data_IF_743316899984
#
_entry.id   IF_743316899984
#
_cell.length_a   1.000
_cell.length_b   1.000
_cell.length_c   1.000
_cell.angle_alpha   90.00
_cell.angle_beta   90.00
_cell.angle_gamma   90.00
#
_symmetry.space_group_name_H-M   'P 1'
#
loop_
_entity.id
_entity.type
_entity.pdbx_description
1 polymer ?
#
# COMPACT_ATOMS: atom_id res chain seq x y z
N UNK A 1 -1.10 -25.94 17.87
CA UNK A 1 0.42 -25.23 17.88
C UNK A 1 1.41 -26.06 17.47
N UNK A 2 2.08 -25.70 16.75
CA UNK A 2 3.14 -26.26 16.27
C UNK A 2 4.62 -26.02 16.49
N UNK A 3 5.99 -26.81 16.59
CA UNK A 3 7.07 -26.29 17.80
C UNK A 3 7.87 -26.76 16.41
N UNK A 4 9.18 -26.39 15.96
CA UNK A 4 10.08 -26.15 15.01
C UNK A 4 11.24 -26.52 16.23
N UNK A 5 12.34 -27.35 15.45
CA UNK A 5 13.37 -28.27 16.50
C UNK A 5 14.60 -26.42 16.92
N UNK A 6 13.85 -25.28 16.36
CA UNK A 6 14.65 -24.38 17.19
C UNK A 6 14.01 -22.81 17.48
N UNK A 7 12.49 -23.24 18.37
CA UNK A 7 11.50 -22.65 19.33
C UNK A 7 11.12 -21.23 18.81
N UNK A 8 11.21 -21.94 16.88
CA UNK A 8 9.89 -20.42 16.27
C UNK A 8 8.64 -21.07 16.62
N UNK A 9 7.73 -20.28 17.59
CA UNK A 9 6.30 -20.40 17.40
C UNK A 9 5.49 -19.63 16.21
N UNK A 10 4.99 -20.37 15.62
CA UNK A 10 3.65 -19.70 14.91
C UNK A 10 2.54 -20.48 15.33
N UNK A 11 1.58 -18.99 15.57
CA UNK A 11 0.37 -19.71 16.68
C UNK A 11 -0.76 -19.44 15.24
N UNK A 12 -1.67 -20.06 14.90
CA UNK A 12 -2.56 -19.56 13.85
C UNK A 12 -4.03 -19.29 14.86
N UNK A 13 -3.45 -17.77 14.69
CA UNK A 13 -4.89 -17.43 16.34
C UNK A 13 -5.74 -16.51 15.95
N UNK A 14 -6.21 -16.89 14.47
CA UNK A 14 -7.73 -16.55 14.34
C UNK A 14 -8.50 -17.60 13.56
N UNK A 15 -9.82 -17.66 14.82
CA UNK A 15 -10.96 -18.79 14.53
C UNK A 15 -11.41 -18.00 13.04
N UNK A 16 -11.45 -17.00 12.29
CA UNK A 16 -11.72 -17.31 10.53
C UNK A 16 -11.20 -17.98 9.80
N UNK A 17 -11.93 -19.04 9.84
CA UNK A 17 -11.98 -20.13 8.73
C UNK A 17 -10.93 -20.79 7.96
N UNK A 18 -9.63 -20.94 8.60
CA UNK A 18 -8.41 -21.72 7.80
C UNK A 18 -8.51 -22.79 7.95
N UNK A 19 -8.68 -22.60 6.34
CA UNK A 19 -9.12 -24.29 6.03
C UNK A 19 -7.46 -25.10 5.91
N UNK A 20 -6.69 -25.78 6.62
CA UNK A 20 -5.56 -26.14 6.52
C UNK A 20 -5.79 -27.47 5.54
N UNK A 21 -5.47 -28.71 4.65
CA UNK A 21 -5.27 -29.61 4.51
C UNK A 21 -3.62 -30.34 4.67
N UNK A 22 -3.75 -30.70 5.73
CA UNK A 22 -1.98 -31.65 5.38
C UNK A 22 -1.87 -32.98 4.90
N UNK A 23 -1.11 -33.06 4.36
CA UNK A 23 -0.67 -34.22 3.43
C UNK A 23 0.95 -34.91 3.85
N UNK A 24 0.50 -36.12 4.01
CA UNK A 24 1.82 -36.97 4.45
C UNK A 24 2.40 -37.78 3.30
N UNK A 25 3.51 -37.51 3.20
CA UNK A 25 4.02 -38.27 1.51
C UNK A 25 4.56 -39.47 2.12
N UNK A 26 5.19 -39.53 3.67
CA UNK A 26 6.04 -40.67 4.07
C UNK A 26 5.84 -40.23 5.70
N UNK A 27 5.51 -41.35 6.11
CA UNK A 27 5.25 -41.15 7.99
C UNK A 27 3.69 -40.70 7.79
N UNK A 28 3.47 -40.54 9.29
CA UNK A 28 1.88 -39.72 9.62
C UNK A 28 1.52 -38.45 9.96
N UNK A 29 0.90 -37.57 9.65
CA UNK A 29 0.69 -36.26 10.06
C UNK A 29 -0.63 -35.92 9.60
N UNK A 30 -1.23 -34.81 10.28
CA UNK A 30 -2.58 -34.66 10.69
C UNK A 30 -2.55 -33.27 11.19
N UNK A 31 -3.94 -32.88 11.11
CA UNK A 31 -4.33 -31.48 11.75
C UNK A 31 -5.71 -31.67 12.66
N UNK A 32 -5.66 -31.57 13.36
CA UNK A 32 -6.85 -31.89 14.61
C UNK A 32 -7.61 -30.52 14.76
N UNK A 33 -9.16 -31.15 15.18
CA UNK A 33 -9.80 -29.71 14.92
C UNK A 33 -9.57 -28.62 16.21
N UNK A 34 -8.27 -28.39 16.22
CA UNK A 34 -8.11 -27.47 17.23
C UNK A 34 -6.47 -26.09 16.52
N UNK A 35 -6.42 -27.03 15.18
CA UNK A 35 -5.48 -26.73 14.33
C UNK A 35 -4.31 -27.14 14.66
N UNK A 36 -4.16 -27.81 15.55
CA UNK A 36 -2.37 -28.55 15.39
C UNK A 36 -2.22 -29.71 14.71
N UNK A 37 -1.03 -29.12 14.06
CA UNK A 37 -0.43 -30.06 13.12
C UNK A 37 0.38 -30.83 14.17
N UNK A 38 0.23 -32.11 13.99
CA UNK A 38 0.96 -33.61 14.78
C UNK A 38 1.77 -33.87 13.10
N UNK A 39 3.29 -34.05 13.36
CA UNK A 39 3.87 -34.50 12.18
C UNK A 39 4.52 -35.51 12.86
N UNK A 40 4.39 -36.99 12.77
CA UNK A 40 5.06 -37.88 12.95
C UNK A 40 6.98 -38.18 13.06
N UNK A 41 7.67 -38.61 13.85
CA UNK A 41 8.66 -39.04 13.97
C UNK A 41 9.44 -39.51 12.19
N UNK A 42 10.23 -38.70 11.55
CA UNK A 42 10.56 -38.89 10.33
C UNK A 42 9.38 -38.63 9.02
N UNK A 43 8.71 -38.02 9.78
CA UNK A 43 6.86 -37.75 9.04
C UNK A 43 8.04 -36.84 7.45
N UNK A 44 7.55 -36.70 6.33
CA UNK A 44 7.56 -36.25 5.37
C UNK A 44 6.03 -35.22 4.70
N UNK A 45 6.09 -34.14 4.57
CA UNK A 45 4.88 -33.44 4.28
C UNK A 45 4.69 -32.31 3.53
N UNK A 46 3.93 -31.72 3.22
CA UNK A 46 3.40 -30.28 3.44
C UNK A 46 2.06 -30.09 3.59
N UNK A 47 1.54 -28.62 4.39
CA UNK A 47 0.45 -28.24 4.69
C UNK A 47 0.07 -27.26 3.65
N UNK A 48 -0.73 -27.24 2.61
CA UNK A 48 -1.60 -26.10 2.10
C UNK A 48 -2.87 -25.57 2.60
N UNK A 49 -2.95 -24.39 3.37
CA UNK A 49 -4.11 -23.84 3.89
C UNK A 49 -4.42 -22.60 3.34
N UNK A 50 -5.68 -22.36 2.98
CA UNK A 50 -6.56 -21.10 2.77
C UNK A 50 -6.89 -20.32 4.28
N UNK A 51 -6.25 -18.99 3.75
CA UNK A 51 -6.47 -17.99 5.10
C UNK A 51 -7.83 -17.15 4.22
N UNK A 52 -8.74 -17.71 5.18
CA UNK A 52 -9.92 -16.66 5.04
C UNK A 52 -9.94 -15.49 5.34
N UNK A 53 -9.67 -14.77 4.80
CA UNK A 53 -9.55 -12.98 5.34
C UNK A 53 -11.19 -12.45 5.06
N UNK A 54 -11.15 -11.75 6.22
CA UNK A 54 -12.56 -10.64 6.01
C UNK A 54 -13.03 -10.71 4.45
N UNK A 55 -14.84 -10.87 4.45
CA UNK A 55 -15.11 -10.85 3.43
C UNK A 55 -15.13 -11.44 2.36
N UNK A 56 -15.12 -13.25 2.94
CA UNK A 56 -15.35 -14.54 2.11
C UNK A 56 -13.54 -14.67 1.05
N UNK A 57 -12.72 -14.26 1.39
CA UNK A 57 -11.63 -13.70 0.86
C UNK A 57 -10.75 -14.55 0.99
N UNK A 58 -9.75 -15.80 0.45
CA UNK A 58 -9.11 -16.68 0.58
C UNK A 58 -7.50 -16.60 0.22
N UNK A 59 -6.84 -16.25 0.79
CA UNK A 59 -4.93 -16.45 0.15
C UNK A 59 -4.56 -17.86 1.14
N UNK A 60 -3.94 -18.12 -0.44
CA UNK A 60 -3.49 -19.88 -0.04
C UNK A 60 -1.89 -19.71 -0.10
N UNK A 61 -1.68 -20.13 0.99
CA UNK A 61 -0.38 -20.31 1.66
C UNK A 61 0.03 -22.07 1.52
N UNK A 62 1.49 -22.30 1.45
CA UNK A 62 1.92 -23.70 1.75
C UNK A 62 3.26 -23.91 2.46
N UNK A 63 3.30 -24.54 3.77
CA UNK A 63 3.96 -24.54 4.04
C UNK A 63 4.63 -26.11 4.45
N UNK A 64 6.30 -26.48 4.19
CA UNK A 64 6.42 -28.33 4.41
C UNK A 64 7.22 -28.10 5.08
N UNK A 65 7.25 -29.40 5.91
CA UNK A 65 7.85 -30.20 7.02
C UNK A 65 8.63 -31.74 6.59
N UNK A 66 9.73 -31.75 7.21
CA UNK A 66 10.32 -32.92 7.19
C UNK A 66 11.91 -32.20 6.80
N UNK A 67 12.43 -31.18 6.98
CA UNK A 67 13.31 -30.54 5.82
C UNK A 67 14.50 -31.52 6.38
N UNK A 68 15.36 -32.28 7.30
CA UNK A 68 16.23 -32.75 7.63
C UNK A 68 16.34 -33.85 6.53
N UNK A 69 15.55 -35.04 5.87
CA UNK A 69 15.97 -36.11 5.57
C UNK A 69 16.29 -35.92 4.25
N UNK A 70 16.77 -34.72 3.28
CA UNK A 70 16.75 -35.01 2.04
C UNK A 70 18.18 -34.19 2.04
N UNK A 71 18.85 -35.00 2.45
CA UNK A 71 20.32 -34.64 1.89
C UNK A 71 20.11 -35.60 0.42
N UNK A 72 20.25 -34.52 -0.40
CA UNK A 72 21.04 -35.06 -1.92
C UNK A 72 20.70 -35.87 -2.62
N UNK A 73 19.89 -36.89 -2.27
CA UNK A 73 19.75 -38.49 -2.66
C UNK A 73 18.45 -38.78 -2.89
N UNK A 74 17.36 -38.67 -2.93
CA UNK A 74 16.23 -39.16 -3.20
C UNK A 74 15.09 -38.55 -4.14
N UNK A 75 16.20 -37.63 -4.99
CA UNK A 75 15.14 -37.00 -5.97
C UNK A 75 13.84 -36.49 -5.92
N UNK A 76 13.54 -36.16 -4.82
CA UNK A 76 12.17 -35.40 -4.69
C UNK A 76 12.56 -34.11 -4.37
N UNK A 77 11.81 -32.84 -4.75
CA UNK A 77 12.02 -31.56 -4.28
C UNK A 77 10.28 -30.60 -4.19
N UNK A 78 10.30 -29.81 -3.59
CA UNK A 78 9.20 -28.92 -2.95
C UNK A 78 9.03 -27.70 -4.23
N UNK A 79 7.42 -27.63 -4.39
CA UNK A 79 7.00 -26.93 -5.10
C UNK A 79 6.28 -25.60 -4.23
N UNK A 80 6.54 -24.62 -3.72
CA UNK A 80 6.34 -23.73 -2.81
C UNK A 80 5.42 -23.04 -3.49
N UNK A 81 3.75 -22.48 -3.30
CA UNK A 81 2.93 -21.51 -4.17
C UNK A 81 2.21 -20.50 -3.01
N UNK A 82 2.25 -19.62 -3.63
CA UNK A 82 1.70 -18.56 -3.27
C UNK A 82 0.53 -17.66 -4.41
N UNK A 83 -0.20 -16.89 -3.71
CA UNK A 83 -1.04 -15.91 -4.53
C UNK A 83 -1.24 -14.70 -3.89
N UNK A 84 -0.91 -13.47 -4.84
CA UNK A 84 -1.25 -12.64 -4.12
C UNK A 84 -3.01 -12.01 -4.42
N UNK A 85 -3.38 -11.25 -3.69
CA UNK A 85 -4.58 -10.93 -3.08
C UNK A 85 -5.36 -10.66 -4.86
N UNK A 86 -6.67 -11.55 -4.29
CA UNK A 86 -7.66 -11.35 -6.12
C UNK A 86 -7.69 -12.43 -6.61
N UNK A 87 -7.38 -13.94 -5.42
CA UNK A 87 -7.56 -15.57 -6.29
C UNK A 87 -6.53 -15.94 -5.56
N UNK A 88 -7.46 -17.59 -6.19
CA UNK A 88 -6.30 -18.58 -5.34
C UNK A 88 -5.97 -19.71 -6.21
N UNK A 89 -4.78 -20.20 -5.34
CA UNK A 89 -3.15 -21.27 -6.47
C UNK A 89 -3.69 -22.29 -6.11
N UNK A 90 -3.61 -23.34 -6.86
CA UNK A 90 -3.21 -24.99 -6.05
C UNK A 90 -2.21 -25.84 -7.04
N UNK A 91 -1.45 -26.95 -6.75
CA UNK A 91 -0.86 -27.27 -7.24
C UNK A 91 0.97 -27.27 -6.50
N UNK A 92 0.77 -26.99 -5.66
CA UNK A 92 1.66 -27.05 -4.55
C UNK A 92 2.30 -28.54 -4.04
N UNK A 93 3.63 -28.53 -3.59
CA UNK A 93 3.36 -29.62 -2.94
C UNK A 93 5.09 -30.09 -3.19
N UNK A 94 4.94 -31.69 -2.63
CA UNK A 94 6.70 -32.41 -3.60
C UNK A 94 6.35 -33.31 -4.18
N UNK A 95 7.72 -33.48 -5.13
CA UNK A 95 7.15 -33.93 -6.67
C UNK A 95 8.50 -34.56 -6.48
N UNK A 96 8.41 -35.86 -7.49
CA UNK A 96 9.74 -36.60 -8.09
C UNK A 96 10.58 -35.47 -9.11
N UNK A 97 12.17 -35.08 -9.14
CA UNK A 97 12.50 -35.17 -10.18
C UNK A 97 12.08 -35.77 -11.83
N UNK A 98 12.11 -35.04 -12.43
CA UNK A 98 11.30 -35.66 -13.92
C UNK A 98 9.46 -35.42 -13.84
N UNK A 99 8.92 -35.19 -12.67
CA UNK A 99 7.52 -35.20 -12.42
C UNK A 99 6.99 -34.46 -12.93
N UNK A 100 5.73 -34.69 -13.88
CA UNK A 100 4.81 -33.17 -14.49
C UNK A 100 4.58 -32.59 -13.22
N UNK A 101 4.74 -30.99 -13.08
CA UNK A 101 3.98 -30.20 -11.94
C UNK A 101 3.02 -29.79 -12.48
N UNK A 102 1.34 -29.22 -12.39
CA UNK A 102 0.68 -28.56 -12.77
C UNK A 102 0.18 -27.46 -11.60
N UNK A 103 0.46 -26.25 -12.31
CA UNK A 103 0.11 -25.26 -10.86
C UNK A 103 -0.98 -24.54 -12.37
N UNK A 104 -2.33 -24.30 -10.97
CA UNK A 104 -3.45 -23.68 -11.47
C UNK A 104 -3.71 -22.21 -10.60
N UNK A 105 -4.14 -21.25 -10.73
CA UNK A 105 -4.42 -20.08 -10.70
C UNK A 105 -6.14 -20.14 -11.02
N UNK A 106 -7.04 -19.30 -9.78
CA UNK A 106 -8.13 -18.98 -9.99
C UNK A 106 -8.71 -17.50 -9.33
N UNK A 107 -9.03 -16.18 -10.61
CA UNK A 107 -9.47 -15.22 -10.15
C UNK A 107 -10.27 -15.03 -9.36
N UNK A 108 -10.53 -14.43 -8.00
CA UNK A 108 -11.96 -14.02 -8.03
C UNK A 108 -12.87 -13.25 -8.78
N UNK A 109 -13.63 -13.13 -8.05
CA UNK A 109 -14.82 -12.44 -8.80
C UNK A 109 -14.55 -10.93 -9.09
N UNK A 110 -14.13 -10.06 -9.88
CA UNK A 110 -13.63 -8.53 -10.29
C UNK A 110 -12.62 -8.48 -10.53
N UNK A 111 -11.58 -9.87 -10.55
CA UNK A 111 -10.18 -9.94 -10.72
C UNK A 111 -10.12 -10.73 -11.57
N UNK A 112 -8.52 -10.33 -12.75
CA UNK A 112 -7.94 -11.37 -13.70
C UNK A 112 -6.62 -11.69 -13.15
N UNK A 113 -6.29 -12.85 -13.79
CA UNK A 113 -5.05 -13.59 -13.34
C UNK A 113 -3.97 -12.76 -14.63
N UNK A 114 -3.10 -12.11 -13.92
CA UNK A 114 -2.32 -11.29 -14.71
C UNK A 114 -1.07 -11.95 -15.15
N UNK A 115 -0.53 -13.19 -13.88
CA UNK A 115 0.82 -13.89 -15.03
C UNK A 115 1.81 -14.74 -13.35
N UNK A 116 2.33 -15.72 -13.63
CA UNK A 116 3.30 -15.84 -12.68
C UNK A 116 4.68 -15.66 -12.24
N UNK A 117 4.85 -15.66 -11.37
CA UNK A 117 6.64 -15.57 -11.23
C UNK A 117 7.17 -17.19 -11.06
N UNK A 118 8.20 -17.35 -11.27
CA UNK A 118 8.91 -18.38 -10.55
C UNK A 118 10.69 -18.19 -10.63
N UNK A 119 10.58 -19.05 -9.35
CA UNK A 119 12.29 -19.10 -8.95
C UNK A 119 12.42 -20.79 -9.33
N UNK A 120 13.84 -20.78 -9.70
CA UNK A 120 14.21 -22.82 -9.46
C UNK A 120 13.47 -23.30 -10.48
N UNK A 121 12.84 -22.48 -11.83
CA UNK A 121 12.43 -23.11 -12.77
C UNK A 121 11.82 -22.51 -13.79
N UNK A 122 12.19 -22.28 -15.47
CA UNK A 122 11.59 -21.89 -16.48
C UNK A 122 10.41 -22.61 -17.04
N UNK A 123 9.26 -21.72 -17.40
CA UNK A 123 8.09 -22.00 -17.94
C UNK A 123 7.77 -21.05 -19.19
N UNK A 124 7.43 -22.07 -19.99
CA UNK A 124 7.03 -21.28 -21.13
C UNK A 124 5.85 -20.68 -21.68
N UNK A 125 5.05 -20.39 -20.99
CA UNK A 125 3.91 -19.71 -20.27
C UNK A 125 3.34 -18.88 -19.50
N UNK A 126 3.88 -18.39 -18.69
CA UNK A 126 3.66 -18.18 -17.10
C UNK A 126 2.42 -16.81 -17.41
N UNK A 127 1.69 -16.48 -18.22
CA UNK A 127 0.74 -15.89 -18.46
C UNK A 127 -0.77 -16.64 -18.37
N UNK A 128 -0.49 -18.02 -18.79
CA UNK A 128 -1.73 -19.04 -18.90
C UNK A 128 -2.05 -19.26 -17.03
N UNK A 129 -3.35 -19.37 -17.07
CA UNK A 129 -4.07 -19.69 -15.67
C UNK A 129 -3.61 -20.82 -15.02
N UNK A 130 -3.73 -21.40 -15.96
CA UNK A 130 -2.61 -22.84 -15.68
C UNK A 130 -1.52 -23.33 -16.31
N UNK A 131 -0.27 -23.72 -15.62
CA UNK A 131 0.81 -23.70 -16.35
C UNK A 131 1.50 -25.36 -15.94
N UNK A 132 1.90 -25.37 -16.67
CA UNK A 132 2.85 -27.31 -16.42
C UNK A 132 4.86 -27.03 -16.79
N UNK A 133 5.16 -27.74 -15.91
CA UNK A 133 6.68 -28.17 -15.96
C UNK A 133 6.71 -29.23 -15.28
N UNK A 134 8.48 -29.78 -16.18
CA UNK A 134 8.92 -30.84 -15.40
C UNK A 134 9.88 -30.53 -14.46
N UNK A 135 9.86 -30.81 -12.95
CA UNK A 135 10.24 -30.80 -11.69
C UNK A 135 12.00 -30.45 -11.95
N UNK A 136 12.54 -29.90 -12.17
CA UNK A 136 13.83 -29.96 -11.68
C UNK A 136 14.65 -30.31 -10.66
N UNK A 137 16.14 -30.64 -10.83
CA UNK A 137 16.84 -30.64 -9.93
C UNK A 137 17.40 -29.69 -8.71
N UNK A 138 15.71 -29.32 -8.16
CA UNK A 138 15.78 -28.34 -7.05
C UNK A 138 14.74 -27.95 -6.32
N UNK A 139 14.20 -26.96 -5.87
CA UNK A 139 13.02 -26.03 -5.16
C UNK A 139 12.69 -25.26 -6.06
N UNK A 140 11.45 -25.30 -6.36
CA UNK A 140 10.66 -24.47 -7.14
C UNK A 140 9.53 -23.41 -6.11
N UNK A 141 9.94 -22.23 -6.47
CA UNK A 141 8.88 -21.18 -5.71
C UNK A 141 7.91 -20.40 -7.33
N UNK A 142 6.84 -20.62 -6.91
CA UNK A 142 5.80 -20.44 -7.99
C UNK A 142 4.42 -19.12 -7.34
N UNK A 143 4.40 -17.91 -7.74
CA UNK A 143 3.51 -16.99 -7.33
C UNK A 143 2.65 -16.53 -8.13
N UNK A 144 1.03 -16.67 -8.38
CA UNK A 144 0.21 -15.96 -8.96
C UNK A 144 0.11 -14.79 -8.44
N UNK A 145 -0.42 -14.10 -9.56
CA UNK A 145 -0.54 -12.59 -9.73
C UNK A 145 -1.96 -12.46 -10.07
N UNK A 146 -2.55 -11.21 -9.35
CA UNK A 146 -4.03 -11.11 -9.69
C UNK A 146 -4.23 -9.97 -9.76
N UNK A 147 -5.07 -9.11 -10.68
CA UNK A 147 -5.18 -7.42 -10.49
C UNK A 147 -6.98 -7.32 -10.44
N UNK A 148 -7.36 -6.08 -9.92
CA UNK A 148 -8.67 -6.04 -10.07
C UNK A 148 -9.07 -6.39 -11.56
N UNK A 149 -10.37 -6.54 -12.09
CA UNK A 149 -11.07 -6.15 -13.86
C UNK A 149 -11.05 -4.48 -13.68
N UNK A 150 -10.72 -4.18 -14.91
CA UNK A 150 -10.38 -2.99 -14.96
C UNK A 150 -12.32 -2.45 -15.46
N UNK A 151 -12.70 -1.12 -14.68
CA UNK A 151 -14.20 -0.78 -14.76
C UNK A 151 -14.52 -0.83 -15.93
N UNK A 152 -15.64 -1.15 -16.14
CA UNK A 152 -17.05 -1.58 -17.34
C UNK A 152 -17.57 -0.10 -17.80
N UNK A 153 -17.54 0.56 -19.06
CA UNK A 153 -17.95 1.77 -19.62
C UNK A 153 -19.01 1.35 -19.25
N UNK A 154 -19.30 2.43 -18.48
CA UNK A 154 -21.24 2.46 -18.07
C UNK A 154 -21.94 3.44 -19.26
N UNK A 155 -22.92 1.81 -19.58
CA UNK A 155 -23.47 2.65 -21.12
C UNK A 155 -24.90 3.77 -20.65
N UNK A 156 -25.15 3.78 -19.22
CA UNK A 156 -26.43 4.51 -18.51
C UNK A 156 -26.18 5.73 -18.52
N UNK A 157 -25.15 6.46 -18.41
CA UNK A 157 -24.87 7.95 -17.95
C UNK A 157 -24.92 8.49 -19.57
N UNK A 158 -25.56 9.06 -20.17
CA UNK A 158 -25.72 9.84 -21.10
C UNK A 158 -25.31 11.14 -21.35
N UNK A 159 -24.27 11.41 -21.58
CA UNK A 159 -22.79 12.42 -21.77
C UNK A 159 -21.81 12.06 -22.30
N UNK A 160 -21.04 12.72 -23.53
CA UNK A 160 -20.16 12.31 -24.19
C UNK A 160 -18.93 12.02 -23.45
N UNK A 161 -18.59 12.25 -21.56
CA UNK A 161 -17.80 11.80 -21.18
C UNK A 161 -17.90 10.23 -20.70
N UNK A 162 -16.63 9.60 -21.46
CA UNK A 162 -16.33 7.91 -20.66
C UNK A 162 -16.49 8.08 -19.34
N UNK A 163 -17.75 7.67 -18.76
CA UNK A 163 -17.64 7.34 -17.58
C UNK A 163 -17.28 5.65 -16.88
N UNK A 164 -15.91 5.57 -16.67
CA UNK A 164 -15.43 4.41 -16.06
C UNK A 164 -16.18 4.00 -14.97
N UNK A 165 -16.84 2.79 -14.61
CA UNK A 165 -17.37 2.58 -13.19
C UNK A 165 -16.94 1.61 -12.71
N UNK A 166 -16.56 0.89 -11.18
CA UNK A 166 -16.50 0.11 -11.11
C UNK A 166 -16.80 -0.25 -9.42
N UNK A 167 -17.67 -1.59 -9.01
CA UNK A 167 -17.64 -1.24 -7.19
C UNK A 167 -16.92 -1.84 -6.77
N UNK A 168 -16.54 -1.27 -5.24
CA UNK A 168 -15.06 -2.22 -4.29
C UNK A 168 -16.17 -1.95 -2.73
N UNK A 169 -15.01 -2.70 -1.82
CA UNK A 169 -15.54 -2.74 -0.61
C UNK A 169 -14.44 -2.25 0.32
N UNK A 170 -15.12 -1.09 1.28
CA UNK A 170 -13.92 -0.21 2.16
C UNK A 170 -12.73 -1.13 2.41
N UNK A 171 -12.17 -0.02 2.43
CA UNK A 171 -10.93 -0.85 2.67
C UNK A 171 -9.37 -1.21 1.63
N UNK A 172 -10.12 -1.83 0.43
CA UNK A 172 -9.44 -2.41 -0.52
C UNK A 172 -8.94 -1.85 -1.74
N UNK A 173 -8.05 -2.16 -2.01
CA UNK A 173 -6.89 -1.84 -2.76
C UNK A 173 -7.97 -2.01 -4.48
N UNK A 174 -7.67 -1.32 -5.21
CA UNK A 174 -8.05 -1.42 -6.61
C UNK A 174 -7.19 -0.88 -7.66
N UNK A 175 -7.22 -1.27 -8.66
CA UNK A 175 -5.82 -1.15 -9.56
C UNK A 175 -6.82 -1.38 -11.41
N UNK A 176 -6.32 -0.13 -12.09
CA UNK A 176 -6.72 -0.61 -13.45
C UNK A 176 -5.96 0.22 -14.61
N UNK A 177 -5.89 -0.17 -15.91
CA UNK A 177 -5.18 0.86 -16.63
C UNK A 177 -5.83 2.03 -16.99
N UNK A 178 -5.51 3.39 -17.08
CA UNK A 178 -5.56 4.23 -17.41
C UNK A 178 -5.86 4.31 -18.79
N UNK A 179 -7.09 4.43 -19.47
CA UNK A 179 -7.13 5.00 -20.91
C UNK A 179 -6.78 5.83 -21.79
N UNK A 180 -6.13 5.00 -22.66
CA UNK A 180 -4.93 6.24 -23.50
C UNK A 180 -5.88 7.10 -23.54
N UNK A 181 -4.87 8.01 -23.81
CA UNK A 181 -5.13 9.72 -24.71
C UNK A 181 -5.41 10.49 -22.94
N UNK A 182 -5.38 9.69 -21.90
CA UNK A 182 -6.03 10.93 -20.86
C UNK A 182 -5.21 10.96 -19.46
N UNK A 183 -5.30 12.45 -19.36
CA UNK A 183 -3.33 12.54 -18.39
C UNK A 183 -3.64 11.85 -17.09
N UNK A 184 -2.63 11.07 -16.95
CA UNK A 184 -3.01 10.23 -15.74
C UNK A 184 -2.49 10.77 -14.50
N UNK A 185 -1.98 12.12 -14.01
CA UNK A 185 -2.18 13.12 -13.02
C UNK A 185 -3.28 13.45 -13.00
N UNK A 186 -4.08 13.89 -13.69
CA UNK A 186 -6.04 14.45 -13.63
C UNK A 186 -6.55 13.32 -13.36
N UNK A 187 -6.40 12.15 -13.28
CA UNK A 187 -7.48 11.14 -13.57
C UNK A 187 -7.52 10.52 -12.21
N UNK A 188 -8.79 10.58 -11.84
CA UNK A 188 -9.05 10.07 -10.13
C UNK A 188 -10.54 9.21 -10.31
N UNK A 189 -10.29 8.58 -8.77
CA UNK A 189 -11.68 7.99 -8.54
C UNK A 189 -12.59 8.94 -7.93
N UNK A 190 -14.03 8.89 -8.08
CA UNK A 190 -14.96 9.09 -6.73
C UNK A 190 -15.94 8.47 -6.46
N UNK A 191 -16.21 8.75 -5.47
CA UNK A 191 -17.70 8.40 -5.35
C UNK A 191 -18.79 9.37 -4.99
N UNK A 192 -20.24 9.04 -4.60
CA UNK A 192 -21.09 9.86 -3.80
C UNK A 192 -21.17 9.25 -2.73
N UNK A 193 -21.11 10.25 -1.81
CA UNK A 193 -21.97 10.95 -0.93
C UNK A 193 -22.66 12.31 -0.25
N UNK A 194 -24.32 11.81 -0.18
CA UNK A 194 -25.09 12.69 0.15
C UNK A 194 -25.27 13.34 -1.00
N UNK A 195 -25.50 12.68 -2.14
CA UNK A 195 -25.55 13.73 -3.42
C UNK A 195 -24.30 14.16 -4.10
N UNK A 196 -23.20 14.45 -3.26
CA UNK A 196 -21.47 15.24 -3.82
C UNK A 196 -20.57 14.23 -3.99
N UNK A 197 -19.79 14.42 -5.29
CA UNK A 197 -18.93 13.99 -5.72
C UNK A 197 -17.23 13.63 -4.96
N UNK A 198 -17.28 12.75 -4.08
CA UNK A 198 -15.87 13.09 -3.34
C UNK A 198 -15.15 12.19 -4.20
N UNK A 199 -13.59 13.03 -4.39
CA UNK A 199 -13.00 12.12 -4.90
C UNK A 199 -11.85 11.75 -4.23
N UNK A 200 -11.09 10.54 -4.80
CA UNK A 200 -10.50 9.47 -3.46
C UNK A 200 -9.22 10.20 -3.27
N UNK A 201 -8.92 10.82 -2.67
CA UNK A 201 -7.42 11.27 -2.31
C UNK A 201 -6.16 10.10 -2.24
N UNK A 202 -6.90 9.00 -1.38
CA UNK A 202 -5.72 8.04 -1.41
C UNK A 202 -5.69 7.09 -2.85
N UNK A 203 -5.01 7.99 -3.74
CA UNK A 203 -4.59 7.21 -5.02
C UNK A 203 -3.82 7.20 -5.92
N UNK A 204 -3.04 7.16 -6.44
CA UNK A 204 -1.88 7.24 -7.28
C UNK A 204 -1.77 6.16 -8.92
N UNK A 205 -0.79 7.43 -9.59
CA UNK A 205 -1.06 6.44 -10.69
C UNK A 205 0.46 5.95 -11.12
N UNK A 206 1.32 4.49 -11.40
CA UNK A 206 2.37 4.43 -12.20
C UNK A 206 2.31 3.51 -13.45
N UNK A 207 3.20 3.95 -14.58
CA UNK A 207 3.16 2.68 -15.28
C UNK A 207 1.76 2.39 -16.14
N UNK A 208 0.98 3.46 -16.24
CA UNK A 208 -0.12 3.74 -17.10
C UNK A 208 -1.54 2.79 -16.16
N UNK A 209 -1.12 2.34 -14.86
CA UNK A 209 -2.08 1.83 -13.78
C UNK A 209 -2.52 2.86 -12.97
N UNK A 210 -3.76 3.40 -12.39
CA UNK A 210 -4.23 4.32 -11.54
C UNK A 210 -4.54 2.92 -10.26
N UNK A 211 -4.05 3.42 -8.93
CA UNK A 211 -4.08 2.79 -8.02
C UNK A 211 -5.01 2.99 -6.74
N UNK A 212 -6.19 3.10 -6.07
CA UNK A 212 -6.40 3.53 -4.94
C UNK A 212 -7.10 2.49 -3.89
N UNK A 213 -7.35 3.20 -2.48
CA UNK A 213 -8.08 2.42 -1.58
C UNK A 213 -9.43 2.80 -1.73
N UNK A 214 -10.13 1.91 -1.59
CA UNK A 214 -11.94 2.67 -1.42
C UNK A 214 -11.76 2.51 -0.03
N UNK A 215 -12.31 3.97 0.09
CA UNK A 215 -12.50 4.84 1.50
C UNK A 215 -13.85 4.24 1.82
N UNK A 216 -14.74 3.66 0.86
CA UNK A 216 -16.40 3.21 1.40
C UNK A 216 -16.72 1.85 1.00
N UNK A 217 -17.76 1.02 1.10
CA UNK A 217 -18.11 0.21 -0.19
C UNK A 217 -19.02 0.90 -0.78
N UNK A 218 -19.04 0.81 -2.04
CA UNK A 218 -19.96 0.87 -3.09
C UNK A 218 -19.51 1.21 -4.62
N UNK A 219 -20.15 2.32 -5.23
CA UNK A 219 -19.84 2.16 -6.70
C UNK A 219 -18.33 3.40 -7.09
N UNK A 220 -17.55 3.33 -7.95
CA UNK A 220 -16.65 4.33 -7.87
C UNK A 220 -16.67 5.00 -9.37
N UNK A 221 -16.57 6.11 -9.99
CA UNK A 221 -16.94 6.41 -11.21
C UNK A 221 -15.01 7.39 -11.29
N UNK A 222 -14.82 7.12 -12.67
CA UNK A 222 -13.35 7.44 -12.93
C UNK A 222 -13.58 9.25 -13.77
N UNK A 223 -12.87 10.08 -13.34
CA UNK A 223 -12.49 11.30 -14.63
C UNK A 223 -11.53 11.96 -14.86
N UNK A 224 -11.36 12.24 -16.21
CA UNK A 224 -9.70 13.45 -16.29
C UNK A 224 -10.31 15.11 -15.68
N UNK A 225 -9.58 15.03 -14.54
CA UNK A 225 -10.54 16.89 -14.39
C UNK A 225 -9.92 17.70 -14.82
N UNK A 226 -10.43 18.86 -15.77
CA UNK A 226 -9.96 19.57 -16.27
C UNK A 226 -9.48 21.24 -15.24
N UNK A 227 -8.33 20.85 -14.76
CA UNK A 227 -7.52 22.18 -14.01
C UNK A 227 -6.22 22.24 -14.42
N UNK A 228 -5.71 23.74 -14.48
CA UNK A 228 -4.52 24.41 -14.67
C UNK A 228 -4.22 25.68 -14.17
N UNK A 229 -3.14 25.71 -14.18
CA UNK A 229 -2.79 26.71 -12.84
C UNK A 229 -1.79 27.61 -14.24
N UNK A 230 -1.27 28.68 -14.12
CA UNK A 230 -0.71 29.15 -14.96
C UNK A 230 0.54 29.58 -14.76
N UNK A 231 0.81 29.71 -13.42
CA UNK A 231 2.38 29.67 -12.74
C UNK A 231 3.17 28.42 -12.05
N UNK A 232 2.91 27.01 -13.47
CA UNK A 232 3.26 26.11 -13.32
C UNK A 232 3.43 25.50 -14.48
N UNK A 233 3.38 26.08 -15.63
CA UNK A 233 3.15 25.50 -17.07
C UNK A 233 4.95 24.76 -17.78
N UNK A 234 6.42 24.96 -16.95
CA UNK A 234 7.21 25.11 -17.16
C UNK A 234 8.11 24.78 -15.37
N UNK A 235 7.78 24.46 -14.39
CA UNK A 235 7.41 24.23 -12.81
C UNK A 235 8.16 22.36 -13.13
N UNK A 236 9.11 22.41 -12.70
CA UNK A 236 9.73 20.80 -12.35
C UNK A 236 8.80 20.21 -11.56
N UNK A 237 7.68 20.56 -10.75
CA UNK A 237 6.83 19.58 -10.16
C UNK A 237 5.10 19.62 -10.77
N UNK A 238 5.03 20.08 -11.70
CA UNK A 238 3.47 20.52 -12.37
C UNK A 238 2.98 18.79 -12.39
N UNK A 239 3.29 18.13 -12.64
CA UNK A 239 2.59 16.69 -12.69
C UNK A 239 2.22 15.94 -11.61
N UNK A 240 3.23 16.41 -10.34
CA UNK A 240 2.90 16.37 -8.80
C UNK A 240 1.85 17.36 -8.37
N UNK A 241 1.82 18.86 -8.78
CA UNK A 241 1.07 19.81 -8.15
C UNK A 241 -0.48 19.50 -9.24
N UNK A 242 -0.86 19.09 -10.23
CA UNK A 242 -1.69 18.62 -11.15
C UNK A 242 -2.65 17.48 -10.21
N UNK A 243 -1.57 16.56 -9.87
CA UNK A 243 -1.76 15.19 -9.19
C UNK A 243 -2.38 15.74 -7.87
N UNK A 244 -1.86 16.27 -7.19
CA UNK A 244 -2.76 16.81 -5.45
C UNK A 244 -4.11 17.65 -6.08
N UNK A 245 -3.62 18.45 -6.55
CA UNK A 245 -5.00 19.29 -7.38
C UNK A 245 -6.01 18.88 -7.41
N UNK A 246 -5.69 17.60 -8.42
CA UNK A 246 -6.69 16.51 -8.73
C UNK A 246 -7.76 15.53 -7.80
N UNK A 247 -6.97 15.22 -6.82
CA UNK A 247 -7.42 14.55 -5.46
C UNK A 247 -7.52 15.40 -4.19
N UNK A 248 -8.25 17.42 -4.37
CA UNK A 248 -8.75 18.19 -3.80
C UNK A 248 -7.78 17.73 -2.53
N UNK A 249 -6.50 17.47 -2.49
CA UNK A 249 -5.28 17.66 -1.25
C UNK A 249 -4.96 19.52 -1.30
N UNK A 250 -4.92 19.94 -1.86
CA UNK A 250 -3.79 21.28 -2.50
C UNK A 250 -4.96 21.70 -3.15
N UNK A 251 -5.03 23.01 -2.97
CA UNK A 251 -6.15 24.23 -3.76
C UNK A 251 -5.01 25.40 -3.96
N UNK A 252 -5.92 25.84 -5.13
CA UNK A 252 -5.00 26.76 -5.91
C UNK A 252 -5.29 28.12 -4.99
N UNK A 253 -4.35 29.22 -5.28
CA UNK A 253 -4.36 30.59 -4.39
C UNK A 253 -5.79 31.21 -4.99
N UNK A 254 -6.34 31.44 -5.99
CA UNK A 254 -7.12 32.10 -6.97
C UNK A 254 -6.45 32.33 -8.26
N UNK A 255 -6.90 33.42 -9.35
CA UNK A 255 -6.55 34.17 -10.03
C UNK A 255 -5.25 32.98 -10.85
N UNK A 256 -6.09 32.05 -11.22
CA UNK A 256 -5.33 30.97 -12.08
C UNK A 256 -4.36 30.28 -11.32
N UNK A 257 -3.94 30.39 -10.67
CA UNK A 257 -2.37 29.98 -9.84
C UNK A 257 -2.03 29.16 -8.62
N UNK A 258 -1.16 28.55 -8.58
CA UNK A 258 -0.84 27.67 -7.38
C UNK A 258 0.11 27.86 -6.44
N UNK A 259 0.77 28.89 -6.72
CA UNK A 259 1.51 29.17 -5.97
C UNK A 259 2.80 28.50 -5.60
N UNK A 260 3.68 27.65 -6.59
CA UNK A 260 4.57 27.02 -6.48
C UNK A 260 5.35 26.52 -5.33
N UNK A 261 6.33 28.22 -5.47
CA UNK A 261 7.33 28.23 -4.57
C UNK A 261 6.73 29.26 -3.27
N UNK A 262 5.76 28.88 -3.16
CA UNK A 262 5.35 29.84 -1.89
C UNK A 262 5.80 28.76 -0.49
N UNK A 263 6.09 29.29 0.79
CA UNK A 263 6.04 28.49 1.64
C UNK A 263 4.58 28.06 2.49
N UNK A 264 4.81 26.40 2.66
CA UNK A 264 3.41 26.14 3.79
C UNK A 264 3.47 26.41 5.32
N UNK A 265 2.65 26.80 5.86
CA UNK A 265 2.25 26.86 7.08
C UNK A 265 2.55 25.65 7.64
N UNK A 266 2.72 25.36 8.92
CA UNK A 266 2.37 23.68 9.35
C UNK A 266 0.66 24.19 9.29
N UNK A 267 -0.09 25.10 9.82
CA UNK A 267 -1.50 24.31 9.77
C UNK A 267 -1.92 24.09 8.15
N UNK A 268 -1.48 24.96 7.06
CA UNK A 268 -2.04 24.19 6.19
C UNK A 268 -1.00 22.83 5.74
N UNK A 269 -0.37 22.18 6.18
CA UNK A 269 0.27 20.81 6.08
C UNK A 269 -1.00 20.18 6.79
N UNK A 270 -0.64 20.04 7.86
CA UNK A 270 -2.11 19.54 8.98
C UNK A 270 -3.32 19.68 8.21
N UNK A 271 -3.59 20.50 7.32
CA UNK A 271 -4.64 20.33 6.84
C UNK A 271 -5.05 19.62 5.48
N UNK A 272 -3.78 19.00 4.76
CA UNK A 272 -3.26 18.24 3.94
C UNK A 272 -3.37 16.85 3.81
N UNK A 273 -2.84 16.72 5.11
CA UNK A 273 -2.90 15.29 5.98
C UNK A 273 -4.37 14.75 6.49
N UNK A 274 -5.16 15.71 6.98
CA UNK A 274 -6.53 15.90 7.26
C UNK A 274 -7.46 15.25 5.80
N UNK A 275 -7.13 15.53 5.00
CA UNK A 275 -7.57 15.62 3.67
C UNK A 275 -7.61 14.53 2.86
N UNK A 276 -5.93 14.04 3.41
CA UNK A 276 -5.77 12.62 2.99
C UNK A 276 -6.33 11.26 3.54
N UNK A 277 -6.59 11.77 5.02
CA UNK A 277 -7.28 10.64 5.95
C UNK A 277 -8.80 10.69 5.65
N UNK A 278 -9.40 11.61 4.52
CA UNK A 278 -10.85 11.55 4.13
C UNK A 278 -11.36 12.40 4.97
N UNK A 279 -11.12 13.16 5.46
CA UNK A 279 -11.10 14.42 6.33
C UNK A 279 -12.79 13.94 7.40
N UNK A 280 -11.78 13.04 8.22
CA UNK A 280 -12.63 12.42 9.75
C UNK A 280 -13.12 13.91 10.32
N UNK A 281 -14.33 13.46 10.83
CA UNK A 281 -15.05 13.89 12.08
C UNK A 281 -14.12 13.99 13.15
N UNK A 282 -13.84 14.95 13.86
CA UNK A 282 -12.96 14.72 15.16
C UNK A 282 -13.85 14.95 16.69
N UNK A 283 -15.07 16.27 16.36
CA UNK A 283 -15.40 16.72 17.23
C UNK A 283 -14.59 17.62 18.72
N UNK A 284 -15.24 18.15 19.75
CA UNK A 284 -14.19 19.20 20.62
C UNK A 284 -14.15 20.00 19.94
N UNK A 285 -13.04 20.93 20.64
CA UNK A 285 -12.40 22.15 20.86
C UNK A 285 -10.93 22.19 20.03
N UNK A 286 -10.37 23.17 19.62
CA UNK A 286 -9.16 23.21 19.25
C UNK A 286 -8.33 23.27 20.63
N UNK A 287 -7.14 22.48 20.72
CA UNK A 287 -6.20 22.25 21.89
C UNK A 287 -5.03 23.20 22.11
N UNK A 288 -4.68 24.38 21.00
CA UNK A 288 -3.87 25.02 21.22
C UNK A 288 -4.23 26.72 21.28
N UNK A 289 -3.77 27.41 21.88
CA UNK A 289 -3.94 28.58 22.11
C UNK A 289 -4.34 30.01 21.13
N UNK A 290 -3.23 29.69 20.28
CA UNK A 290 -2.61 30.05 18.90
C UNK A 290 -3.56 29.59 17.66
N UNK A 291 -4.78 28.62 17.52
CA UNK A 291 -5.30 27.95 16.90
C UNK A 291 -6.71 28.95 16.90
N UNK A 292 -7.04 29.16 15.73
CA UNK A 292 -8.54 29.79 16.26
C UNK A 292 -9.62 29.19 15.55
N UNK A 293 -10.66 29.05 16.33
CA UNK A 293 -11.85 28.55 16.58
C UNK A 293 -12.46 28.61 14.76
N UNK A 294 -13.13 27.71 14.38
CA UNK A 294 -13.61 27.96 12.80
C UNK A 294 -13.20 28.35 12.15
N UNK A 295 -11.85 28.21 12.13
CA UNK A 295 -10.72 28.53 11.07
C UNK A 295 -10.62 27.35 10.13
N UNK A 296 -10.53 27.19 8.85
CA UNK A 296 -10.24 26.44 8.11
C UNK A 296 -9.47 24.95 8.06
N UNK A 297 -8.55 25.53 9.09
CA UNK A 297 -7.85 24.18 10.12
C UNK A 297 -8.33 23.54 11.48
N UNK A 298 -9.28 24.59 11.79
CA UNK A 298 -9.57 23.62 13.17
C UNK A 298 -9.92 22.08 13.25
N UNK A 299 -10.96 21.63 12.22
CA UNK A 299 -11.46 20.27 12.28
C UNK A 299 -10.15 19.53 12.25
N UNK A 300 -8.93 19.71 11.35
CA UNK A 300 -7.99 19.06 11.06
C UNK A 300 -6.66 18.98 12.37
N UNK A 301 -6.95 20.57 13.06
CA UNK A 301 -5.96 19.92 13.80
C UNK A 301 -6.59 18.86 15.29
N UNK A 302 -8.04 19.59 15.71
CA UNK A 302 -8.52 18.58 16.69
C UNK A 302 -8.19 17.14 16.39
N UNK A 303 -8.71 16.42 14.85
CA UNK A 303 -8.16 15.35 14.65
C UNK A 303 -6.56 14.67 14.64
N UNK A 304 -6.08 16.10 13.90
CA UNK A 304 -4.31 15.44 14.74
C UNK A 304 -3.87 15.32 16.16
N UNK A 305 -4.72 16.02 17.04
CA UNK A 305 -3.70 16.48 18.13
C UNK A 305 -4.70 15.23 18.58
N UNK A 306 -5.90 14.43 18.35
CA UNK A 306 -6.36 13.08 19.53
C UNK A 306 -5.73 12.17 19.18
N UNK A 307 -5.52 12.18 17.64
CA UNK A 307 -4.71 10.98 17.16
C UNK A 307 -2.56 10.78 16.80
N UNK A 308 -2.93 11.42 18.20
CA UNK A 308 -1.30 11.81 17.89
C UNK A 308 -0.44 12.29 17.17
N UNK A 309 -0.73 12.75 15.69
CA UNK A 309 -0.17 13.28 14.50
C UNK A 309 0.76 14.19 14.96
N UNK A 310 -0.06 15.21 15.50
CA UNK A 310 0.53 16.76 15.95
C UNK A 310 1.04 16.73 17.14
N UNK A 311 2.10 17.72 17.60
CA UNK A 311 2.42 18.35 18.77
C UNK A 311 2.56 19.74 18.50
N UNK A 312 2.21 20.28 19.63
CA UNK A 312 2.53 21.67 19.55
C UNK A 312 4.12 22.04 20.21
N UNK A 313 4.92 23.20 20.28
CA UNK A 313 5.88 23.53 20.85
C UNK A 313 5.85 23.29 22.18
N UNK A 314 4.75 23.11 23.07
CA UNK A 314 4.85 23.15 24.27
C UNK A 314 4.70 24.67 24.45
N UNK A 315 4.10 24.80 26.01
CA UNK A 315 3.42 26.21 26.45
C UNK A 315 1.84 26.18 25.84
N UNK A 316 1.04 26.01 25.46
CA UNK A 316 -0.31 25.40 24.61
C UNK A 316 -0.23 25.91 22.85
N UNK A 317 0.98 26.09 22.29
CA UNK A 317 1.13 26.89 21.44
C UNK A 317 1.71 25.52 20.51
N UNK A 318 0.47 25.58 18.99
CA UNK A 318 1.00 25.07 17.66
C UNK A 318 1.78 25.75 16.63
N UNK A 319 2.07 26.77 16.63
CA UNK A 319 2.62 27.68 15.53
C UNK A 319 1.93 27.75 14.04
N UNK A 320 0.53 27.75 14.17
CA UNK A 320 -0.19 27.77 13.38
C UNK A 320 0.03 27.98 11.37
N UNK A 321 0.75 29.66 12.03
CA UNK A 321 1.26 30.54 10.54
C UNK A 321 2.88 30.45 10.38
N UNK A 322 3.00 29.72 11.63
CA UNK A 322 4.89 29.31 11.34
C UNK A 322 4.88 28.24 10.29
N UNK A 323 5.91 28.62 9.56
CA UNK A 323 6.63 28.08 8.32
C UNK A 323 6.82 26.13 8.73
N UNK A 324 6.59 25.39 8.02
CA UNK A 324 6.83 23.75 8.52
C UNK A 324 8.15 23.95 7.70
N UNK A 325 9.13 23.25 8.64
CA UNK A 325 10.35 22.88 7.90
C UNK A 325 10.88 21.86 7.70
N UNK A 326 11.41 21.46 7.32
CA UNK A 326 11.54 19.70 6.49
C UNK A 326 12.01 18.99 7.33
N UNK A 327 12.72 19.12 8.84
CA UNK A 327 12.44 17.77 9.33
C UNK A 327 11.26 17.47 10.33
N UNK A 328 10.64 18.98 10.48
CA UNK A 328 8.83 18.70 11.14
C UNK A 328 7.81 17.83 10.55
N UNK A 329 8.44 18.27 9.33
CA UNK A 329 7.49 17.77 7.77
C UNK A 329 7.57 15.77 8.29
N UNK A 330 8.78 15.55 8.16
CA UNK A 330 9.32 13.67 8.37
C UNK A 330 8.75 13.52 9.47
N UNK A 331 8.34 13.59 10.58
CA UNK A 331 7.23 13.59 11.96
C UNK A 331 6.01 13.40 11.54
N UNK A 332 5.64 14.35 10.95
CA UNK A 332 4.22 14.52 11.07
C UNK A 332 3.52 13.17 9.93
N UNK A 333 4.75 13.00 8.99
CA UNK A 333 4.59 12.05 7.97
C UNK A 333 4.53 10.63 8.48
N UNK A 334 5.66 10.37 9.42
CA UNK A 334 5.49 9.05 9.85
C UNK A 334 4.72 8.80 10.96
N UNK A 335 3.86 10.18 11.74
CA UNK A 335 3.03 9.84 12.64
C UNK A 335 1.43 9.52 12.14
N UNK A 336 1.61 10.24 10.74
CA UNK A 336 0.45 9.79 9.94
C UNK A 336 0.56 8.15 9.31
N UNK A 337 1.76 8.02 8.78
CA UNK A 337 1.77 6.33 8.38
C UNK A 337 1.28 5.44 9.44
N UNK A 338 1.73 6.01 10.94
CA UNK A 338 1.63 5.09 12.10
C UNK A 338 0.10 5.14 12.15
N UNK A 339 -0.97 6.47 12.02
CA UNK A 339 -1.85 6.97 12.47
C UNK A 339 -3.14 5.74 11.03
N UNK A 340 -2.17 5.97 9.82
CA UNK A 340 -3.10 4.68 9.32
C UNK A 340 -2.99 3.00 9.19
N UNK A 341 -2.30 2.82 10.55
CA UNK A 341 -1.30 1.39 10.63
C UNK A 341 -0.20 1.01 9.71
N UNK A 342 0.26 1.28 9.28
CA UNK A 342 1.28 1.47 8.29
C UNK A 342 2.27 0.68 9.47
N UNK A 343 3.24 -0.48 9.53
CA UNK A 343 4.71 -0.50 10.27
C UNK A 343 5.40 -0.22 9.57
N UNK A 344 6.42 1.08 10.04
CA UNK A 344 7.51 2.09 9.58
C UNK A 344 9.03 1.46 10.10
N UNK A 345 9.57 1.20 9.12
CA UNK A 345 10.86 0.62 9.44
C UNK A 345 11.71 1.16 10.43
N UNK A 346 12.14 0.47 11.76
CA UNK A 346 12.87 0.90 12.72
C UNK A 346 13.93 1.74 12.16
N UNK A 347 14.86 0.97 11.16
CA UNK A 347 16.00 1.87 10.46
C UNK A 347 16.17 0.93 9.38
N UNK A 348 17.63 2.35 8.18
CA UNK A 348 18.22 2.06 6.76
C UNK A 348 19.73 1.49 7.48
N UNK A 349 20.20 0.68 6.73
CA UNK A 349 21.84 0.97 6.36
C UNK A 349 22.32 1.70 5.43
N UNK A 350 21.45 3.15 4.86
CA UNK A 350 21.69 3.50 4.18
C UNK A 350 22.54 4.74 4.79
N UNK A 351 24.00 5.16 3.54
CA UNK A 351 24.79 6.20 4.44
C UNK A 351 23.82 7.83 5.27
N UNK A 352 24.17 7.97 5.99
CA UNK A 352 22.90 9.01 6.66
C UNK A 352 23.63 10.18 5.43
N UNK A 353 22.68 11.38 5.73
CA UNK A 353 22.95 13.04 4.74
C UNK A 353 24.37 13.57 5.34
N UNK A 354 24.90 14.00 4.71
CA UNK A 354 25.80 14.97 4.92
C UNK A 354 26.24 16.21 6.25
N UNK A 355 24.92 16.63 6.49
CA UNK A 355 24.32 17.40 7.28
C UNK A 355 23.17 16.36 8.13
N UNK A 356 23.82 15.40 8.54
CA UNK A 356 22.72 14.42 9.83
C UNK A 356 23.33 15.31 10.75
N UNK A 357 24.23 15.76 11.49
CA UNK A 357 24.22 16.62 12.64
C UNK A 357 23.52 17.71 12.83
N UNK A 358 22.86 18.30 11.86
CA UNK A 358 21.82 19.45 12.23
C UNK A 358 20.68 18.76 12.50
N UNK A 359 20.35 18.52 11.90
CA UNK A 359 18.94 17.27 12.15
C UNK A 359 18.82 17.47 13.98
N UNK A 360 17.71 17.78 14.56
CA UNK A 360 17.15 17.98 15.45
C UNK A 360 17.33 16.58 16.13
N UNK A 361 17.72 16.09 17.58
CA UNK A 361 17.26 14.57 17.89
C UNK A 361 16.25 13.61 18.03
N UNK A 362 15.09 14.71 18.24
CA UNK A 362 13.56 14.27 18.24
C UNK A 362 12.78 13.40 16.49
N UNK A 363 13.61 14.56 15.62
CA UNK A 363 13.13 13.63 14.20
C UNK A 363 14.39 13.41 13.74
N UNK A 364 15.45 12.90 14.13
CA UNK A 364 16.07 11.59 13.28
C UNK A 364 15.60 10.26 12.91
N UNK A 365 15.49 9.86 13.80
CA UNK A 365 14.30 8.33 13.20
C UNK A 365 13.46 9.01 12.07
N UNK A 366 12.53 9.77 12.07
CA UNK A 366 11.60 10.23 11.13
C UNK A 366 12.24 10.59 10.21
N UNK A 367 13.11 11.48 9.64
CA UNK A 367 14.19 11.88 8.57
C UNK A 367 14.61 10.77 7.84
N UNK A 368 15.40 9.27 8.67
CA UNK A 368 15.62 8.69 8.46
C UNK A 368 14.60 7.42 7.67
N UNK A 369 13.38 6.98 8.52
CA UNK A 369 12.04 6.78 7.74
C UNK A 369 11.53 6.73 6.46
N UNK A 370 11.57 8.62 6.17
CA UNK A 370 11.15 9.06 5.26
C UNK A 370 12.22 9.19 4.09
N UNK A 371 13.28 8.57 4.33
CA UNK A 371 14.62 8.91 3.26
C UNK A 371 14.34 7.02 2.79
N UNK A 372 13.90 6.39 4.07
CA UNK A 372 14.31 4.77 2.99
C UNK A 372 13.25 4.50 2.65
N UNK A 373 12.04 4.97 2.97
CA UNK A 373 11.04 4.87 2.25
C UNK A 373 10.98 5.62 0.90
N UNK A 374 11.76 6.47 0.53
CA UNK A 374 11.96 7.64 -0.40
C UNK A 374 10.82 8.58 -0.73
N UNK A 375 10.64 8.71 0.36
CA UNK A 375 9.53 10.08 0.46
C UNK A 375 10.41 11.58 0.83
N UNK A 376 11.26 11.32 0.88
CA UNK A 376 12.94 12.25 0.81
C UNK A 376 14.06 11.83 0.55
N UNK A 377 13.86 12.69 -0.45
CA UNK A 377 15.42 11.98 -1.33
C UNK A 377 16.44 12.89 -1.44
N UNK A 378 16.46 14.08 -0.22
CA UNK A 378 17.62 14.97 -0.23
C UNK A 378 18.09 16.39 -1.11
N UNK A 379 18.72 16.70 -1.24
CA UNK A 379 19.47 18.09 -1.78
C UNK A 379 20.65 17.82 -2.86
N UNK A 380 21.26 18.32 -3.90
CA UNK A 380 22.72 18.02 -4.12
C UNK A 380 23.81 18.35 -2.69
N UNK A 381 24.33 17.81 -3.00
CA UNK A 381 25.51 16.84 -2.12
C UNK A 381 24.93 16.22 -0.40
N UNK A 382 24.37 15.68 -1.11
CA UNK A 382 23.78 14.61 0.11
C UNK A 382 22.81 15.08 0.90
N UNK A 383 22.51 16.35 1.07
CA UNK A 383 21.91 17.50 2.20
C UNK A 383 20.62 17.07 2.36
N UNK A 384 20.18 17.09 3.41
CA UNK A 384 18.72 16.78 3.93
C UNK A 384 18.82 18.58 4.26
N UNK A 385 19.17 19.65 4.66
CA UNK A 385 18.65 20.42 5.14
C UNK A 385 17.21 20.67 6.47
N UNK A 386 17.93 20.73 7.41
CA UNK A 386 16.55 20.39 8.29
C UNK A 386 15.50 21.24 8.54
N UNK A 387 16.54 22.48 8.37
CA UNK A 387 15.77 23.93 9.29
C UNK A 387 15.17 24.38 7.78
N UNK A 388 15.83 24.34 6.64
CA UNK A 388 14.97 25.29 5.33
C UNK A 388 13.29 24.66 5.72
N UNK A 389 12.70 25.72 4.98
CA UNK A 389 11.05 25.79 5.19
C UNK A 389 10.70 24.93 3.19
N UNK A 390 9.77 24.11 3.36
CA UNK A 390 9.23 23.67 2.30
C UNK A 390 8.31 24.47 1.32
N UNK A 391 8.32 24.51 0.31
CA UNK A 391 7.86 25.14 -0.74
C UNK A 391 6.31 24.06 -1.09
N UNK A 392 5.31 24.57 -1.57
CA UNK A 392 3.52 23.63 -1.72
C UNK A 392 4.19 22.84 -2.68
N UNK A 393 5.31 22.97 -3.64
CA UNK A 393 5.44 22.02 -5.01
C UNK A 393 6.66 21.27 -4.19
N UNK A 394 7.32 20.98 -3.41
CA UNK A 394 8.15 20.35 -2.66
C UNK A 394 7.20 19.30 -2.34
N UNK A 395 6.25 20.20 -1.01
CA UNK A 395 5.05 19.06 -0.41
C UNK A 395 4.55 18.32 -1.27
N UNK A 396 3.50 19.01 -2.56
CA UNK A 396 2.82 18.14 -3.61
C UNK A 396 3.84 16.59 -3.82
N UNK A 397 5.08 16.95 -4.18
CA UNK A 397 5.71 16.08 -4.21
C UNK A 397 5.90 14.50 -3.10
N UNK A 398 5.98 15.44 -1.90
CA UNK A 398 6.36 14.22 -0.97
C UNK A 398 5.12 13.78 -0.61
N UNK A 399 4.00 14.33 -0.39
CA UNK A 399 2.49 13.79 -0.25
C UNK A 399 2.46 12.56 -1.30
N UNK A 400 2.55 12.63 -2.84
CA UNK A 400 2.31 11.45 -3.34
C UNK A 400 3.09 10.65 -3.50
N UNK A 401 4.38 10.74 -3.05
CA UNK A 401 5.49 9.37 -2.66
C UNK A 401 4.93 9.05 -1.34
N UNK A 402 3.95 9.60 -0.73
CA UNK A 402 3.76 9.09 0.85
C UNK A 402 2.45 8.53 0.61
N UNK A 403 2.02 8.87 -0.77
CA UNK A 403 0.49 8.13 -1.22
C UNK A 403 0.97 6.46 -1.57
N UNK A 404 1.86 6.64 -2.57
CA UNK A 404 2.87 5.61 -2.95
C UNK A 404 3.07 4.84 -1.81
N UNK A 405 4.19 5.00 -1.17
CA UNK A 405 4.40 4.35 0.07
C UNK A 405 2.87 3.09 0.59
N UNK A 406 2.53 4.12 1.08
CA UNK A 406 1.11 3.38 1.82
C UNK A 406 -0.08 2.43 0.80
N UNK A 407 -0.18 3.08 -0.02
CA UNK A 407 -0.78 2.06 -1.02
C UNK A 407 -0.02 0.73 -1.40
N UNK A 408 1.32 1.21 -1.78
CA UNK A 408 2.43 -0.20 -2.02
C UNK A 408 2.33 -1.33 -1.09
N UNK A 409 2.42 -0.99 0.26
CA UNK A 409 2.39 -1.71 1.37
C UNK A 409 0.77 -1.97 1.71
N UNK A 410 -0.25 -1.99 1.24
CA UNK A 410 -1.62 -2.64 1.51
C UNK A 410 -1.69 -4.10 0.49
N UNK A 411 -1.39 -5.48 0.93
CA UNK A 411 -1.22 -6.21 -0.18
C UNK A 411 -2.91 -6.93 -0.15
#
# INVERSE_FOLDING_TARGET
MARTKNGVSFVITDERLVSWECFAVEGSASIDDEDTLTVGAGAIGYVIGNLLVIDNRSLTASLTFGGERFSSGTGHYTVAVSATQGGSVTGGGIYAKGETVILKAVPDEGYDFIGWTFEGVSVANPSANTVSFVMPEGNVVANAKFLSKAPVINPSIGSSDRSYVTTAQAGRKVSFMIPQGINPNLFVPYYYENGKKVYVAMSYHENGILTFIAPVTGEYGFEERKLSFADINSHWAKDYILSVAARDLFMGVGNDKFDPNGAMTRAMFVTVLWRLAGKPSAGGSVPFKDAVPNAYYSEAFVWAAKNGIVQGYGNGLFGVNDKITREQMCVMFVRFLEYMGYDVPEKSNAQPFADHNLISSWAKDAVEACRSLGIVNGKPGNLFDPKAYTTRAECSTMFMRLIKVYIDSIE
#
